data_IF_205930313174
#
_entry.id   IF_205930313174
#
_cell.length_a   1.000
_cell.length_b   1.000
_cell.length_c   1.000
_cell.angle_alpha   90.00
_cell.angle_beta   90.00
_cell.angle_gamma   90.00
#
_symmetry.space_group_name_H-M   'P 1'
#
loop_
_entity.id
_entity.type
_entity.pdbx_description
1 polymer ?
#
# COMPACT_ATOMS: atom_id res chain seq x y z
N UNK A 1 61.26 0.08 -69.03
CA UNK A 1 63.11 0.44 -68.83
C UNK A 1 63.32 2.10 -69.09
N UNK A 2 64.41 2.36 -68.89
CA UNK A 2 65.08 2.11 -67.73
C UNK A 2 64.29 2.72 -66.13
N UNK A 3 65.35 2.48 -65.51
CA UNK A 3 64.80 2.98 -64.07
C UNK A 3 65.99 2.64 -63.26
N UNK A 4 66.03 3.65 -61.80
CA UNK A 4 67.07 3.65 -60.96
C UNK A 4 67.16 5.10 -60.34
N UNK A 5 67.17 5.59 -59.03
CA UNK A 5 67.31 5.21 -57.38
C UNK A 5 66.58 6.11 -56.89
N UNK A 6 66.71 5.78 -55.26
CA UNK A 6 66.88 4.97 -53.80
C UNK A 6 65.57 5.84 -53.12
N UNK A 7 64.85 4.98 -52.27
CA UNK A 7 64.81 4.01 -50.66
C UNK A 7 66.05 4.01 -50.11
N UNK A 8 65.74 3.40 -48.89
CA UNK A 8 64.92 2.72 -48.31
C UNK A 8 63.88 3.93 -46.91
N UNK A 9 63.60 3.98 -46.30
CA UNK A 9 63.28 2.70 -44.95
C UNK A 9 62.01 2.45 -44.13
N UNK A 10 61.80 2.36 -43.02
CA UNK A 10 60.82 2.04 -42.38
C UNK A 10 61.50 2.01 -40.79
N UNK A 11 60.43 1.53 -39.75
CA UNK A 11 59.04 1.63 -39.36
C UNK A 11 58.69 2.26 -37.75
N UNK A 12 57.88 1.79 -36.88
CA UNK A 12 57.72 2.09 -35.70
C UNK A 12 57.20 3.19 -34.82
N UNK A 13 56.65 3.74 -34.37
CA UNK A 13 55.26 3.16 -33.51
C UNK A 13 54.89 3.69 -32.29
N UNK A 14 53.76 3.90 -31.59
CA UNK A 14 53.07 4.32 -30.92
C UNK A 14 53.01 5.55 -29.85
N UNK A 15 52.24 5.77 -28.88
CA UNK A 15 52.05 6.90 -28.50
C UNK A 15 51.70 8.29 -28.76
N UNK A 16 50.33 9.05 -28.61
CA UNK A 16 49.93 10.30 -29.36
C UNK A 16 48.61 10.78 -29.30
N UNK A 17 47.99 9.86 -28.93
CA UNK A 17 46.01 10.26 -29.24
C UNK A 17 45.72 11.18 -27.61
N UNK A 18 46.88 11.03 -26.54
CA UNK A 18 46.62 11.76 -25.18
C UNK A 18 46.17 13.44 -24.72
N UNK A 19 45.96 13.80 -26.27
CA UNK A 19 46.15 15.12 -25.94
C UNK A 19 45.12 16.25 -26.83
N UNK A 20 43.79 15.45 -27.45
CA UNK A 20 42.89 15.77 -27.72
C UNK A 20 41.34 15.95 -26.88
N UNK A 21 41.60 15.37 -25.77
CA UNK A 21 40.51 15.34 -24.81
C UNK A 21 40.05 16.17 -23.71
N UNK A 22 40.95 17.20 -23.51
CA UNK A 22 41.05 18.30 -22.02
C UNK A 22 40.95 19.77 -22.82
N UNK A 23 40.12 20.15 -23.83
CA UNK A 23 39.52 21.42 -24.01
C UNK A 23 38.44 21.54 -24.01
N UNK A 24 37.44 20.48 -23.99
CA UNK A 24 35.98 20.73 -23.86
C UNK A 24 35.45 20.44 -22.66
N UNK A 25 35.79 21.08 -21.59
CA UNK A 25 35.07 21.20 -20.36
C UNK A 25 35.15 22.92 -19.82
N UNK A 26 34.58 23.46 -18.90
CA UNK A 26 34.17 25.05 -18.78
C UNK A 26 33.79 25.38 -20.30
N UNK A 27 32.44 25.53 -20.71
CA UNK A 27 31.45 26.47 -20.79
C UNK A 27 30.63 26.27 -21.22
N UNK A 28 29.76 25.20 -20.18
CA UNK A 28 27.94 24.56 -20.00
C UNK A 28 27.79 24.61 -18.38
N UNK A 29 27.47 25.95 -17.93
CA UNK A 29 26.58 26.09 -16.64
C UNK A 29 25.59 27.06 -16.88
N UNK A 30 24.42 26.44 -16.10
CA UNK A 30 23.14 27.13 -16.20
C UNK A 30 22.25 27.12 -17.53
N UNK A 31 22.01 25.73 -17.50
CA UNK A 31 20.58 25.76 -18.23
C UNK A 31 19.77 24.52 -17.42
N UNK A 32 18.80 24.04 -17.37
CA UNK A 32 18.30 22.89 -17.35
C UNK A 32 18.29 22.03 -15.20
N UNK A 33 18.64 22.53 -14.01
CA UNK A 33 17.65 22.29 -13.55
C UNK A 33 16.40 21.71 -12.98
N UNK A 34 15.76 21.38 -14.30
CA UNK A 34 14.46 20.89 -13.42
C UNK A 34 14.33 19.81 -12.13
N UNK A 35 13.56 20.41 -11.16
CA UNK A 35 13.50 19.11 -10.46
C UNK A 35 12.38 18.68 -10.40
N UNK A 36 12.67 17.48 -11.01
CA UNK A 36 11.71 16.05 -11.28
C UNK A 36 10.55 16.78 -9.60
N UNK A 37 9.50 16.96 -9.76
CA UNK A 37 8.41 17.30 -8.07
C UNK A 37 8.14 16.08 -8.09
N UNK A 38 8.14 15.51 -6.69
CA UNK A 38 8.17 14.37 -5.57
C UNK A 38 7.00 14.85 -4.75
N UNK A 39 5.48 13.93 -5.21
CA UNK A 39 4.54 14.07 -4.88
C UNK A 39 4.11 14.48 -3.59
N UNK A 40 4.41 14.86 -2.48
CA UNK A 40 3.94 15.14 -1.14
C UNK A 40 4.16 16.72 -1.16
N UNK A 41 3.15 17.64 -0.72
CA UNK A 41 3.21 19.02 -0.76
C UNK A 41 2.99 19.56 0.57
N UNK A 42 4.02 19.77 1.40
CA UNK A 42 3.87 20.12 3.00
C UNK A 42 2.60 21.64 3.37
N UNK A 43 2.26 20.96 4.11
CA UNK A 43 1.40 22.20 4.55
C UNK A 43 1.66 22.30 5.87
N UNK A 44 2.72 23.68 5.72
CA UNK A 44 3.25 24.14 6.95
C UNK A 44 2.22 24.86 7.35
N UNK A 45 1.66 24.76 9.23
CA UNK A 45 0.53 25.10 9.58
C UNK A 45 1.38 26.55 10.20
N UNK A 46 1.42 27.98 9.89
CA UNK A 46 1.70 29.08 10.54
C UNK A 46 0.14 29.50 11.35
N UNK A 47 -0.19 29.35 12.38
CA UNK A 47 -1.18 30.55 13.00
C UNK A 47 -1.52 31.82 12.28
N UNK A 48 -2.75 32.07 12.70
CA UNK A 48 -3.38 33.04 11.45
C UNK A 48 -3.25 34.86 11.68
N UNK A 49 -3.35 35.63 10.25
CA UNK A 49 -3.67 37.05 10.53
C UNK A 49 -4.53 37.37 9.55
N UNK A 50 -5.89 37.81 9.36
CA UNK A 50 -6.74 38.42 8.91
C UNK A 50 -6.67 38.73 7.91
N UNK A 51 -7.62 38.46 7.16
CA UNK A 51 -9.00 39.41 6.61
C UNK A 51 -8.28 39.02 4.55
N UNK A 52 -9.92 39.31 3.63
CA UNK A 52 -10.72 39.43 2.64
C UNK A 52 -10.10 38.80 1.60
N UNK A 53 -10.23 37.83 0.33
CA UNK A 53 -10.19 37.40 -0.53
C UNK A 53 -11.12 36.24 -1.18
N UNK A 54 -12.03 37.01 -2.19
CA UNK A 54 -13.28 35.72 -2.00
C UNK A 54 -12.66 34.43 -2.85
N UNK A 55 -13.09 33.40 -2.70
CA UNK A 55 -13.19 32.23 -3.03
C UNK A 55 -14.32 31.47 -3.63
N UNK A 56 -15.07 31.84 -5.13
CA UNK A 56 -16.18 31.39 -5.79
C UNK A 56 -16.40 29.90 -5.64
N UNK A 57 -17.11 29.76 -3.88
CA UNK A 57 -17.97 28.29 -3.93
C UNK A 57 -18.97 28.05 -5.43
N UNK A 58 -18.92 27.03 -5.86
CA UNK A 58 -20.00 26.59 -6.69
C UNK A 58 -21.10 26.26 -5.69
N UNK A 59 -22.11 26.85 -6.06
CA UNK A 59 -23.52 26.42 -5.01
C UNK A 59 -24.21 25.47 -4.61
N UNK A 60 -23.93 25.41 -3.74
CA UNK A 60 -25.00 24.61 -2.72
C UNK A 60 -25.76 25.34 -2.61
N UNK A 61 -27.18 24.17 -3.37
CA UNK A 61 -28.27 24.95 -2.64
C UNK A 61 -28.70 25.00 -1.96
N UNK A 62 -29.37 25.88 -1.20
CA UNK A 62 -29.70 26.04 0.54
C UNK A 62 -30.12 24.67 0.67
N UNK A 63 -29.75 24.52 2.59
CA UNK A 63 -30.69 23.40 3.15
C UNK A 63 -32.47 23.83 3.62
N UNK A 64 -32.69 24.65 3.42
CA UNK A 64 -34.14 24.72 3.27
C UNK A 64 -35.02 24.88 2.24
N UNK A 65 -34.40 24.52 0.78
CA UNK A 65 -35.13 24.16 -0.64
C UNK A 65 -35.02 22.54 -0.70
N UNK A 66 -34.82 22.02 0.19
CA UNK A 66 -34.92 20.53 -0.20
C UNK A 66 -36.19 19.95 0.14
N UNK A 67 -36.23 19.63 -1.32
CA UNK A 67 -37.41 18.58 -1.47
C UNK A 67 -37.90 17.37 -1.02
N UNK A 68 -38.66 17.30 0.33
CA UNK A 68 -39.28 15.79 1.05
C UNK A 68 -39.90 14.81 0.00
N UNK A 69 -38.97 13.48 0.13
CA UNK A 69 -39.50 12.36 -0.41
C UNK A 69 -40.52 12.28 0.54
N UNK A 70 -41.67 11.71 -0.79
CA UNK A 70 -42.79 10.97 0.08
C UNK A 70 -42.68 9.35 -0.37
N UNK A 71 -42.55 8.72 0.43
CA UNK A 71 -42.15 7.36 0.39
C UNK A 71 -43.24 6.41 0.42
N UNK A 72 -43.89 5.48 -0.62
CA UNK A 72 -44.96 4.83 -0.25
C UNK A 72 -44.73 3.05 0.36
N UNK A 73 -45.58 1.87 -0.07
CA UNK A 73 -45.60 0.79 0.91
C UNK A 73 -44.21 0.17 -0.05
N UNK A 74 -44.38 0.39 -1.70
CA UNK A 74 -43.19 -0.51 -2.62
C UNK A 74 -41.67 0.76 -2.51
N UNK A 75 -41.08 -0.11 -2.75
CA UNK A 75 -39.37 0.26 -3.14
C UNK A 75 -39.90 1.74 -4.36
N UNK A 76 -39.10 2.41 -3.91
CA UNK A 76 -38.72 3.76 -5.25
C UNK A 76 -37.24 4.44 -5.30
N UNK A 77 -36.98 4.75 -6.62
CA UNK A 77 -35.89 4.91 -6.67
C UNK A 77 -35.87 6.24 -6.26
N UNK A 78 -34.91 6.71 -5.22
CA UNK A 78 -34.45 8.27 -4.50
C UNK A 78 -33.80 8.67 -5.68
N UNK A 79 -33.97 10.56 -6.37
CA UNK A 79 -33.24 11.44 -6.81
C UNK A 79 -32.70 11.94 -6.32
N UNK A 80 -31.27 12.54 -6.27
CA UNK A 80 -30.18 13.29 -6.28
C UNK A 80 -30.88 14.68 -5.70
N UNK A 81 -30.69 15.45 -4.48
CA UNK A 81 -31.91 16.40 -4.66
C UNK A 81 -32.81 16.50 -3.24
N UNK A 82 -33.42 15.61 -2.92
CA UNK A 82 -34.64 14.62 -2.45
C UNK A 82 -34.14 14.33 -0.56
N UNK A 83 -34.61 14.80 0.02
CA UNK A 83 -34.59 14.36 2.10
C UNK A 83 -35.32 13.46 1.92
N UNK A 84 -35.17 12.26 3.10
CA UNK A 84 -35.60 11.06 2.94
C UNK A 84 -36.45 11.05 4.62
N UNK A 85 -37.41 11.45 4.93
CA UNK A 85 -38.27 11.48 6.10
C UNK A 85 -37.43 10.49 7.11
N UNK A 86 -37.73 10.73 8.52
CA UNK A 86 -37.33 9.81 9.49
C UNK A 86 -38.16 8.61 9.51
N UNK A 87 -37.99 7.91 9.68
CA UNK A 87 -38.81 5.90 9.80
C UNK A 87 -38.73 5.08 8.49
N UNK A 88 -38.71 6.26 7.36
CA UNK A 88 -38.43 5.37 5.92
C UNK A 88 -37.44 4.05 5.75
N UNK A 89 -37.69 3.25 5.15
CA UNK A 89 -36.54 2.22 4.79
C UNK A 89 -36.06 2.49 3.59
N UNK A 90 -34.33 2.63 3.90
CA UNK A 90 -33.45 2.97 2.92
C UNK A 90 -32.65 1.73 2.13
N UNK A 91 -32.57 1.14 1.25
CA UNK A 91 -31.88 0.45 0.81
C UNK A 91 -30.94 0.86 -0.57
N UNK A 92 -29.77 0.51 -0.62
CA UNK A 92 -29.30 0.48 -1.85
C UNK A 92 -29.02 -1.02 -2.83
N UNK A 93 -29.70 -0.81 -4.07
CA UNK A 93 -29.70 -1.60 -4.77
C UNK A 93 -29.03 -2.40 -5.53
N UNK A 94 -28.16 -3.58 -5.11
CA UNK A 94 -26.78 -3.60 -5.60
C UNK A 94 -26.74 -4.52 -7.17
N UNK A 95 -27.73 -4.49 -7.90
CA UNK A 95 -27.99 -4.56 -9.15
C UNK A 95 -27.52 -3.62 -9.96
N UNK A 96 -28.29 -2.36 -9.43
CA UNK A 96 -28.26 -1.27 -10.23
C UNK A 96 -27.18 -0.12 -9.70
N UNK A 97 -27.42 0.05 -8.58
CA UNK A 97 -26.28 0.82 -7.93
C UNK A 97 -27.11 2.24 -7.00
N UNK A 98 -28.43 1.82 -7.71
CA UNK A 98 -28.86 3.16 -6.85
C UNK A 98 -29.68 3.04 -5.76
N UNK A 99 -30.46 4.22 -4.93
CA UNK A 99 -30.69 3.94 -3.41
C UNK A 99 -32.29 3.80 -3.59
N UNK A 100 -33.29 3.31 -2.95
CA UNK A 100 -34.40 2.80 -2.93
C UNK A 100 -34.70 3.28 -1.69
N UNK A 101 -36.49 3.66 -1.72
CA UNK A 101 -37.31 4.12 -0.18
C UNK A 101 -38.18 3.51 -0.25
N UNK A 102 -38.83 3.01 0.76
CA UNK A 102 -40.32 2.73 0.93
C UNK A 102 -40.84 2.95 2.77
N UNK A 103 -41.91 3.46 2.82
CA UNK A 103 -42.37 3.30 3.99
C UNK A 103 -42.00 2.21 5.15
N UNK A 104 -41.78 2.99 6.10
CA UNK A 104 -41.88 1.87 7.25
C UNK A 104 -42.96 1.45 8.15
N UNK A 105 -42.63 0.33 8.60
CA UNK A 105 -43.86 -0.64 9.38
C UNK A 105 -44.65 0.20 10.47
N UNK A 106 -44.00 1.65 10.99
CA UNK A 106 -44.75 2.58 12.09
C UNK A 106 -45.86 2.83 11.11
N UNK A 107 -47.10 3.49 11.63
CA UNK A 107 -48.61 3.43 11.17
C UNK A 107 -48.66 5.10 10.80
N UNK A 108 -48.67 5.20 9.59
CA UNK A 108 -49.55 6.45 8.54
C UNK A 108 -49.21 7.91 9.16
N UNK A 109 -48.00 8.40 8.88
CA UNK A 109 -47.35 9.75 8.58
C UNK A 109 -48.57 10.83 8.30
N UNK A 110 -48.90 11.73 9.21
CA UNK A 110 -49.74 12.91 8.48
C UNK A 110 -48.76 13.83 8.58
N UNK A 111 -49.10 14.46 7.44
CA UNK A 111 -48.50 15.55 7.43
C UNK A 111 -49.57 17.18 7.55
N UNK A 112 -48.94 18.08 7.66
CA UNK A 112 -49.74 19.49 7.71
C UNK A 112 -48.97 20.43 6.83
N UNK A 113 -49.31 21.18 6.03
CA UNK A 113 -49.39 22.41 5.58
C UNK A 113 -49.95 23.92 6.26
N UNK A 114 -49.42 24.89 6.76
CA UNK A 114 -49.94 25.78 7.16
C UNK A 114 -49.01 26.95 6.15
N UNK A 115 -49.64 28.19 5.21
CA UNK A 115 -48.95 28.75 4.32
C UNK A 115 -47.38 27.79 3.65
N UNK A 116 -46.33 28.78 4.17
CA UNK A 116 -44.93 27.73 3.41
C UNK A 116 -44.31 27.15 4.08
N UNK A 117 -45.09 27.03 5.70
CA UNK A 117 -44.48 26.07 6.66
C UNK A 117 -45.09 24.96 7.15
N UNK A 118 -44.12 23.45 6.17
CA UNK A 118 -44.47 22.32 6.02
C UNK A 118 -44.48 21.30 7.05
N UNK A 119 -44.58 20.29 8.19
CA UNK A 119 -44.69 19.74 9.41
C UNK A 119 -44.65 18.41 9.47
N UNK A 120 -44.36 17.27 10.49
CA UNK A 120 -44.92 16.36 10.65
C UNK A 120 -44.94 15.68 12.01
N UNK A 121 -46.18 15.75 12.86
CA UNK A 121 -46.37 14.74 13.73
C UNK A 121 -46.37 13.58 13.57
N UNK A 122 -44.85 12.65 14.60
CA UNK A 122 -45.00 11.70 14.86
C UNK A 122 -45.55 11.05 15.79
N UNK A 123 -47.03 10.21 15.43
CA UNK A 123 -48.13 9.81 16.41
C UNK A 123 -47.81 8.56 17.11
N UNK A 124 -46.24 8.33 17.38
CA UNK A 124 -46.18 6.70 17.98
C UNK A 124 -45.83 7.26 19.45
N UNK A 125 -45.61 8.30 19.62
CA UNK A 125 -45.96 8.95 21.46
C UNK A 125 -47.87 9.66 21.80
N UNK A 126 -47.74 8.57 22.47
CA UNK A 126 -49.30 8.64 23.12
C UNK A 126 -49.69 10.16 23.62
N UNK A 127 -50.27 10.79 22.27
CA UNK A 127 -50.57 12.19 22.15
C UNK A 127 -51.83 12.61 23.17
N UNK A 128 -51.58 12.85 24.44
CA UNK A 128 -52.75 13.65 25.12
C UNK A 128 -53.25 14.50 24.53
N UNK A 129 -54.94 14.66 24.46
CA UNK A 129 -55.48 15.95 24.12
C UNK A 129 -55.18 16.98 25.21
N UNK A 130 -55.75 17.85 24.36
CA UNK A 130 -55.41 18.94 25.26
C UNK A 130 -56.13 19.25 26.35
N UNK A 131 -57.48 18.48 26.47
CA UNK A 131 -58.17 18.56 27.29
C UNK A 131 -57.50 17.62 28.77
N UNK A 132 -57.11 16.45 28.46
CA UNK A 132 -56.53 15.26 29.29
C UNK A 132 -55.06 15.79 29.76
N UNK A 133 -54.47 16.27 28.95
CA UNK A 133 -53.21 17.27 29.52
C UNK A 133 -53.37 18.03 30.52
N UNK A 134 -54.69 19.02 30.45
CA UNK A 134 -55.34 20.39 31.09
C UNK A 134 -55.37 19.35 32.93
N UNK A 135 -55.81 18.43 32.18
CA UNK A 135 -56.35 17.77 33.22
C UNK A 135 -55.44 17.12 34.59
N UNK A 136 -54.64 16.25 33.49
CA UNK A 136 -53.24 16.22 34.57
C UNK A 136 -52.58 16.70 34.63
N UNK A 137 -52.13 18.30 34.36
CA UNK A 137 -51.48 18.98 35.15
C UNK A 137 -52.27 19.70 36.03
N UNK A 138 -53.80 19.51 35.83
CA UNK A 138 -54.64 20.45 37.46
C UNK A 138 -54.18 19.08 38.43
N UNK A 139 -54.05 17.76 38.36
CA UNK A 139 -54.36 16.65 39.13
C UNK A 139 -52.48 16.90 39.40
N UNK A 140 -51.24 17.34 38.71
CA UNK A 140 -50.31 17.46 39.55
C UNK A 140 -49.66 18.72 40.08
N UNK A 141 -51.27 19.51 39.89
CA UNK A 141 -51.44 20.81 40.82
C UNK A 141 -52.22 20.46 42.12
N UNK A 142 -53.07 19.73 42.49
CA UNK A 142 -54.11 19.47 43.49
C UNK A 142 -52.99 18.53 44.50
N UNK A 143 -52.68 17.53 43.85
CA UNK A 143 -51.28 16.41 44.38
C UNK A 143 -50.27 17.08 44.70
N UNK A 144 -49.35 18.04 45.84
CA UNK A 144 -48.31 18.80 45.66
C UNK A 144 -47.07 18.52 45.71
N UNK A 145 -46.98 17.74 44.72
CA UNK A 145 -45.11 16.98 44.63
C UNK A 145 -44.65 17.63 43.53
N UNK A 146 -44.59 19.22 43.26
CA UNK A 146 -43.59 19.20 42.25
C UNK A 146 -42.19 19.01 42.73
N UNK A 147 -41.08 18.41 42.75
CA UNK A 147 -39.69 18.20 43.24
C UNK A 147 -39.50 19.31 43.37
N UNK A 148 -39.09 19.91 44.63
CA UNK A 148 -37.97 21.05 45.15
C UNK A 148 -37.37 21.21 44.51
N UNK A 149 -36.62 22.71 43.97
CA UNK A 149 -34.98 23.11 43.73
C UNK A 149 -34.01 21.94 44.78
N UNK A 150 -34.10 21.71 46.03
CA UNK A 150 -33.51 20.80 46.78
C UNK A 150 -33.65 18.98 46.33
N UNK A 151 -34.64 18.73 45.92
CA UNK A 151 -34.72 17.20 45.49
C UNK A 151 -34.18 16.68 44.31
N UNK A 152 -34.42 18.34 43.00
CA UNK A 152 -33.33 17.82 41.99
C UNK A 152 -32.02 18.11 42.51
N UNK A 153 -31.53 19.42 43.31
CA UNK A 153 -30.06 19.12 43.63
C UNK A 153 -29.71 18.21 44.58
N UNK A 154 -30.25 17.44 45.28
CA UNK A 154 -29.79 16.29 45.63
C UNK A 154 -30.14 14.52 44.47
N UNK A 155 -30.55 14.89 43.65
CA UNK A 155 -30.78 13.50 42.57
C UNK A 155 -29.25 13.82 41.71
N UNK A 156 -29.05 15.12 41.63
CA UNK A 156 -28.06 15.39 40.81
C UNK A 156 -26.50 15.34 41.92
N UNK A 157 -26.78 15.34 42.98
CA UNK A 157 -25.57 15.22 43.94
C UNK A 157 -25.55 13.86 44.14
N UNK A 158 -26.65 12.77 44.71
CA UNK A 158 -26.27 11.58 44.33
C UNK A 158 -26.05 10.81 43.09
N UNK A 159 -26.07 11.38 42.29
CA UNK A 159 -25.50 11.21 40.66
C UNK A 159 -23.85 11.65 40.70
N UNK A 160 -23.91 12.54 41.06
CA UNK A 160 -22.38 13.38 40.87
C UNK A 160 -21.64 12.76 41.94
N UNK A 161 -22.29 11.43 43.45
CA UNK A 161 -21.60 10.84 44.16
C UNK A 161 -21.20 9.76 43.36
N UNK A 162 -21.72 8.71 42.56
CA UNK A 162 -22.02 7.81 41.97
C UNK A 162 -20.78 7.30 40.81
N UNK A 163 -19.96 9.09 40.07
CA UNK A 163 -18.95 9.16 39.51
C UNK A 163 -17.89 9.64 40.22
N UNK A 164 -16.78 9.22 40.08
CA UNK A 164 -15.36 9.79 40.12
C UNK A 164 -15.31 11.62 39.61
N UNK A 165 -14.65 12.34 40.13
CA UNK A 165 -14.62 13.99 40.23
C UNK A 165 -13.66 13.50 38.78
N UNK A 166 -14.18 14.52 38.13
CA UNK A 166 -13.57 14.84 36.65
C UNK A 166 -11.91 15.06 36.75
N UNK A 167 -11.77 15.98 38.08
CA UNK A 167 -9.97 16.55 37.94
C UNK A 167 -9.58 15.33 38.64
N UNK A 168 -9.63 14.15 39.44
CA UNK A 168 -9.31 12.83 39.83
C UNK A 168 -9.61 12.07 38.47
N UNK A 169 -10.24 11.65 37.83
CA UNK A 169 -9.51 10.98 36.30
C UNK A 169 -9.06 11.74 35.74
N UNK A 170 -9.05 12.80 35.56
CA UNK A 170 -7.29 13.60 34.75
C UNK A 170 -6.27 13.56 35.41
N UNK A 171 -6.15 13.75 36.71
CA UNK A 171 -4.76 13.27 37.67
C UNK A 171 -4.66 11.78 37.16
N UNK A 172 -5.22 10.51 37.36
CA UNK A 172 -5.39 9.39 36.94
C UNK A 172 -4.70 9.25 35.62
N UNK A 173 -5.30 9.93 34.64
CA UNK A 173 -4.94 9.39 32.79
C UNK A 173 -3.68 9.91 32.98
N UNK A 174 -3.06 11.67 33.28
CA UNK A 174 -1.88 12.05 33.41
C UNK A 174 -1.00 11.12 34.03
N UNK A 175 -1.39 10.62 34.79
CA UNK A 175 -0.35 9.78 35.43
C UNK A 175 -0.08 8.57 34.84
N UNK A 176 -1.12 7.85 34.49
CA UNK A 176 -0.68 6.43 33.54
C UNK A 176 -0.33 7.00 31.86
N UNK A 177 -0.55 7.94 31.53
CA UNK A 177 0.38 8.92 30.63
C UNK A 177 1.86 8.60 30.67
N UNK A 178 2.09 8.99 32.06
CA UNK A 178 3.55 9.69 31.79
C UNK A 178 4.41 8.53 32.15
N UNK A 179 3.42 7.16 32.27
CA UNK A 179 4.20 5.74 32.94
C UNK A 179 4.35 4.75 31.55
N UNK A 180 3.57 5.25 30.44
CA UNK A 180 3.81 4.51 29.21
C UNK A 180 5.06 5.52 28.20
N UNK A 181 6.14 4.68 27.99
CA UNK A 181 7.12 5.45 27.12
C UNK A 181 6.21 5.38 25.54
N UNK A 182 6.24 6.33 24.61
CA UNK A 182 5.98 6.39 23.02
C UNK A 182 6.59 5.53 22.34
N UNK A 183 5.92 5.26 21.35
CA UNK A 183 7.43 4.45 20.68
C UNK A 183 7.92 5.91 19.56
N UNK A 184 7.64 6.69 19.50
CA UNK A 184 8.85 7.72 19.54
C UNK A 184 9.56 8.16 20.35
N UNK A 185 9.26 7.83 21.64
CA UNK A 185 10.33 7.98 23.15
C UNK A 185 11.37 6.70 22.79
N UNK A 186 10.48 5.12 22.41
CA UNK A 186 11.30 4.30 22.14
C UNK A 186 11.97 4.28 21.00
N UNK A 187 11.98 4.50 19.92
CA UNK A 187 12.51 4.54 18.73
C UNK A 187 13.76 5.67 19.42
N UNK A 188 13.49 6.84 19.69
CA UNK A 188 14.71 7.91 19.94
C UNK A 188 15.65 7.39 20.65
N UNK A 189 15.32 6.31 21.89
CA UNK A 189 16.04 5.92 22.62
C UNK A 189 16.98 4.68 21.90
N UNK A 190 16.35 3.34 20.94
CA UNK A 190 16.66 2.63 20.18
C UNK A 190 18.01 3.12 19.63
N UNK A 191 17.38 4.36 18.68
CA UNK A 191 18.68 4.84 17.84
C UNK A 191 19.68 5.84 18.63
N UNK A 192 19.57 6.12 19.99
CA UNK A 192 20.64 6.88 20.12
C UNK A 192 21.70 5.60 20.62
N UNK A 193 20.92 4.19 21.19
CA UNK A 193 21.86 2.70 21.45
C UNK A 193 22.51 2.73 20.30
N UNK A 194 21.87 2.32 19.47
CA UNK A 194 22.72 2.25 17.75
C UNK A 194 23.43 2.57 17.80
N UNK A 195 23.41 4.04 17.45
CA UNK A 195 24.38 4.89 16.90
C UNK A 195 25.54 5.29 18.04
N UNK A 196 25.30 4.62 19.21
CA UNK A 196 26.14 5.11 20.77
C UNK A 196 27.55 4.27 19.92
N UNK A 197 29.05 5.11 20.29
CA UNK A 197 30.09 4.55 20.33
C UNK A 197 30.55 3.45 21.26
N UNK A 198 29.62 3.56 22.26
CA UNK A 198 29.91 2.63 23.49
C UNK A 198 29.45 1.13 23.72
N UNK A 199 28.32 1.16 22.80
CA UNK A 199 27.46 -0.17 22.42
C UNK A 199 27.64 -1.10 21.89
N UNK A 200 28.36 -2.58 22.36
CA UNK A 200 28.40 -3.93 21.93
C UNK A 200 27.45 -3.86 20.74
N UNK A 201 28.02 -4.65 19.65
CA UNK A 201 27.31 -5.08 18.22
C UNK A 201 26.55 -5.55 18.70
N UNK A 202 25.62 -6.82 19.93
CA UNK A 202 25.11 -7.61 20.10
C UNK A 202 23.72 -6.37 20.84
N UNK A 203 24.19 -5.51 21.31
CA UNK A 203 23.35 -4.25 21.78
C UNK A 203 22.78 -3.45 20.08
N UNK A 204 23.49 -3.37 19.43
CA UNK A 204 23.13 -2.52 18.32
C UNK A 204 22.21 -3.12 17.51
N UNK A 205 22.79 -4.42 17.71
CA UNK A 205 21.58 -5.84 16.64
C UNK A 205 20.21 -6.13 17.73
N UNK A 206 20.22 -6.17 18.61
CA UNK A 206 19.02 -6.29 19.40
C UNK A 206 18.07 -4.50 19.43
N UNK A 207 18.60 -3.39 19.31
CA UNK A 207 18.53 -1.96 19.28
C UNK A 207 17.54 -2.40 17.71
N UNK A 208 18.29 -2.68 16.52
CA UNK A 208 17.59 -2.83 15.28
C UNK A 208 16.56 -3.96 15.04
N UNK A 209 16.10 -4.89 15.93
CA UNK A 209 15.43 -5.83 15.90
C UNK A 209 13.93 -5.42 16.67
N UNK A 210 14.28 -4.74 18.04
CA UNK A 210 13.57 -4.12 19.07
C UNK A 210 12.80 -2.86 17.56
N UNK A 211 13.82 -2.24 17.32
CA UNK A 211 13.06 -0.91 16.02
C UNK A 211 12.43 -1.61 14.89
N UNK A 212 12.63 -2.73 14.39
CA UNK A 212 11.99 -3.60 13.12
C UNK A 212 10.12 -3.72 13.68
N UNK A 213 10.29 -4.56 14.61
CA UNK A 213 9.32 -4.26 15.61
C UNK A 213 8.41 -3.14 15.26
N UNK A 214 8.62 -2.03 15.66
CA UNK A 214 8.01 -1.04 15.60
C UNK A 214 7.65 -0.16 14.65
N UNK A 215 8.21 -0.03 13.39
CA UNK A 215 8.26 0.17 11.85
C UNK A 215 7.51 -0.64 10.86
N UNK A 216 6.59 -1.70 11.65
CA UNK A 216 5.83 -1.80 10.92
C UNK A 216 4.37 -0.88 10.97
N UNK A 217 4.21 -0.34 11.85
CA UNK A 217 3.38 0.86 12.05
C UNK A 217 3.81 2.05 11.19
N UNK A 218 2.95 1.97 10.41
CA UNK A 218 3.34 3.20 8.90
C UNK A 218 3.64 4.32 9.65
N UNK A 219 3.11 4.90 10.67
CA UNK A 219 3.50 5.94 11.33
C UNK A 219 4.90 6.03 11.93
N UNK A 220 4.89 5.24 12.71
CA UNK A 220 6.77 4.90 13.45
C UNK A 220 7.52 4.85 12.24
N UNK A 221 7.36 4.14 11.39
CA UNK A 221 8.34 4.86 10.02
C UNK A 221 8.20 5.71 9.31
N UNK A 222 7.26 6.86 9.82
CA UNK A 222 7.47 8.01 8.93
C UNK A 222 8.34 8.77 9.96
N UNK A 223 8.25 8.71 11.47
CA UNK A 223 8.59 9.35 12.57
C UNK A 223 10.14 8.56 12.56
N UNK A 224 10.90 7.32 12.04
CA UNK A 224 11.63 7.08 11.56
C UNK A 224 12.62 8.00 10.47
N UNK A 225 11.79 8.45 9.61
CA UNK A 225 12.33 9.11 8.62
C UNK A 225 12.74 11.14 9.39
N UNK A 226 11.48 11.04 10.15
CA UNK A 226 11.33 12.61 10.80
C UNK A 226 12.57 12.89 11.49
N UNK A 227 13.16 11.91 12.72
CA UNK A 227 14.44 12.22 13.41
C UNK A 227 15.49 11.26 12.80
N UNK A 228 15.61 11.24 11.54
CA UNK A 228 16.42 11.05 10.48
C UNK A 228 16.84 9.74 10.83
N UNK A 229 16.56 8.79 11.44
CA UNK A 229 16.89 7.68 11.68
C UNK A 229 16.83 6.37 10.31
N UNK A 230 15.96 7.08 9.29
CA UNK A 230 16.30 6.06 8.48
C UNK A 230 17.88 5.87 7.46
N UNK A 231 18.23 7.42 7.55
CA UNK A 231 19.92 7.27 7.16
C UNK A 231 20.66 6.88 7.95
N UNK A 232 20.57 6.77 9.27
CA UNK A 232 21.31 6.12 9.93
C UNK A 232 20.90 4.02 9.68
N UNK A 233 20.07 4.13 9.22
CA UNK A 233 19.84 2.42 9.02
C UNK A 233 20.64 1.97 7.25
N UNK A 234 20.32 3.04 6.35
CA UNK A 234 20.83 3.26 5.37
C UNK A 234 22.60 3.01 4.90
N UNK A 235 22.54 3.63 6.30
CA UNK A 235 24.56 4.10 6.23
C UNK A 235 24.39 2.54 7.40
N UNK A 236 24.13 2.34 7.74
CA UNK A 236 24.38 0.25 8.54
C UNK A 236 24.49 -0.28 7.33
N UNK A 237 23.58 -0.78 6.51
CA UNK A 237 24.27 -1.58 5.37
C UNK A 237 25.49 -1.59 4.95
N UNK A 238 26.42 -0.60 5.36
CA UNK A 238 28.04 -0.49 5.16
C UNK A 238 28.71 -1.19 5.64
N UNK A 239 27.81 -2.04 6.73
CA UNK A 239 28.44 -2.60 7.84
C UNK A 239 29.31 -3.57 7.62
N UNK A 240 30.86 -4.26 7.68
CA UNK A 240 30.92 -5.03 7.76
C UNK A 240 30.76 -5.95 8.45
N UNK A 241 29.70 -6.21 9.72
CA UNK A 241 29.35 -7.03 10.38
C UNK A 241 27.85 -7.30 9.80
N UNK A 242 28.01 -8.85 9.44
CA UNK A 242 26.75 -9.12 8.64
C UNK A 242 25.69 -9.46 9.89
N UNK A 243 25.48 -9.51 10.73
CA UNK A 243 24.60 -9.40 11.71
C UNK A 243 23.68 -7.68 11.24
N UNK A 244 24.90 -6.96 11.34
CA UNK A 244 24.26 -5.69 11.46
C UNK A 244 23.73 -5.19 10.21
N UNK A 245 24.33 -5.87 9.04
CA UNK A 245 23.64 -5.53 7.92
C UNK A 245 22.42 -6.57 7.51
N UNK A 246 22.37 -7.51 8.16
CA UNK A 246 20.64 -8.08 8.37
C UNK A 246 20.14 -7.63 8.69
N UNK A 247 19.98 -7.40 9.83
CA UNK A 247 19.06 -6.75 11.04
C UNK A 247 18.58 -5.30 10.19
N UNK A 248 19.78 -4.21 9.47
CA UNK A 248 19.58 -3.04 9.06
C UNK A 248 18.53 -3.49 7.95
N UNK A 249 18.87 -4.14 6.97
CA UNK A 249 18.30 -4.45 5.57
C UNK A 249 16.96 -4.67 5.94
N UNK A 250 16.78 -5.81 7.66
CA UNK A 250 15.26 -6.14 8.20
C UNK A 250 14.18 -4.45 8.50
N UNK A 251 14.96 -4.03 8.92
CA UNK A 251 14.52 -2.78 9.26
C UNK A 251 13.66 -1.94 8.23
N UNK A 252 14.98 -1.87 7.32
CA UNK A 252 14.52 -0.78 5.58
C UNK A 252 12.84 -1.44 5.15
N UNK A 253 13.47 -3.29 5.14
CA UNK A 253 12.45 -3.56 4.57
C UNK A 253 11.43 -3.19 5.05
N UNK A 254 10.77 -3.36 6.62
CA UNK A 254 9.49 -3.03 6.96
C UNK A 254 9.25 -1.76 7.50
N UNK A 255 10.06 -1.01 7.38
CA UNK A 255 9.85 0.51 6.98
C UNK A 255 9.06 1.10 5.66
N UNK A 256 9.73 0.73 4.66
CA UNK A 256 9.47 0.67 3.31
C UNK A 256 7.90 0.14 2.71
N UNK A 257 7.31 -1.04 3.47
CA UNK A 257 6.25 -1.71 3.64
C UNK A 257 4.85 -1.42 3.71
N UNK A 258 4.30 -1.02 2.16
CA UNK A 258 3.66 -0.60 1.61
C UNK A 258 3.37 1.30 2.10
N UNK A 259 4.36 1.82 2.15
CA UNK A 259 4.64 3.37 2.74
C UNK A 259 5.48 4.10 1.57
N UNK A 260 4.47 4.57 1.19
CA UNK A 260 4.85 5.61 -0.38
C UNK A 260 5.69 7.01 0.20
N UNK A 261 6.06 7.42 1.33
CA UNK A 261 6.69 8.46 1.74
C UNK A 261 8.47 8.03 2.06
N UNK A 262 7.87 7.01 3.28
CA UNK A 262 9.44 6.11 3.21
C UNK A 262 10.12 5.59 2.02
N UNK A 263 9.04 4.55 1.38
CA UNK A 263 9.92 4.29 0.11
C UNK A 263 10.53 5.41 -0.63
N UNK A 264 9.82 6.45 -0.91
CA UNK A 264 10.36 7.63 -1.78
C UNK A 264 11.40 7.75 -0.92
N UNK A 265 12.04 8.31 0.20
CA UNK A 265 13.22 9.26 1.22
C UNK A 265 14.10 7.87 1.09
N UNK A 266 13.97 6.60 1.15
CA UNK A 266 15.00 5.39 0.65
C UNK A 266 15.04 5.22 -0.59
N UNK A 267 14.66 5.43 -1.79
CA UNK A 267 15.23 5.59 -3.03
C UNK A 267 16.16 6.89 -3.37
N UNK A 268 15.48 8.26 -2.39
CA UNK A 268 16.17 9.48 -3.13
C UNK A 268 17.73 9.08 -1.97
N UNK A 269 17.64 8.39 -0.88
CA UNK A 269 18.56 8.23 -0.07
C UNK A 269 19.34 7.23 -0.09
N UNK A 270 19.74 6.71 -1.40
CA UNK A 270 20.34 6.01 -2.22
C UNK A 270 20.22 4.10 -1.71
N UNK A 271 19.20 3.96 -1.27
CA UNK A 271 19.03 2.50 -0.78
C UNK A 271 19.06 1.51 -1.90
N UNK A 272 17.92 1.71 -2.62
CA UNK A 272 18.17 0.61 -3.93
C UNK A 272 19.28 0.47 -4.73
N UNK A 273 20.50 1.28 -4.65
CA UNK A 273 21.59 1.00 -5.65
C UNK A 273 22.36 0.39 -4.22
N UNK A 274 22.37 0.35 -3.20
CA UNK A 274 23.06 -0.38 -1.81
C UNK A 274 22.70 -1.71 -1.85
N UNK A 275 21.05 -1.63 -1.49
CA UNK A 275 20.79 -2.92 -1.85
C UNK A 275 20.63 -4.01 -3.03
N UNK A 276 20.73 -3.89 -4.06
CA UNK A 276 21.14 -4.27 -5.41
C UNK A 276 22.78 -4.55 -5.71
N UNK A 277 24.19 -3.44 -4.96
CA UNK A 277 25.27 -3.65 -4.76
C UNK A 277 25.77 -5.21 -3.93
N UNK A 278 24.74 -5.03 -3.11
CA UNK A 278 24.64 -6.07 -1.81
C UNK A 278 24.56 -7.17 -2.58
N UNK A 279 23.72 -7.52 -3.16
CA UNK A 279 22.66 -9.02 -3.40
C UNK A 279 23.85 -9.04 -4.71
N UNK A 280 24.37 -8.50 -5.45
CA UNK A 280 25.80 -8.78 -6.22
C UNK A 280 27.09 -9.24 -5.88
N UNK A 281 26.78 -8.93 -4.43
CA UNK A 281 28.01 -9.77 -4.03
C UNK A 281 27.80 -10.78 -2.90
N UNK A 282 29.26 -11.75 -2.82
CA UNK A 282 29.29 -12.46 -2.33
C UNK A 282 28.24 -12.31 -0.45
N UNK A 283 27.50 -13.12 -0.08
CA UNK A 283 26.97 -12.71 0.80
C UNK A 283 26.14 -14.22 1.74
N UNK A 284 26.23 -14.40 2.88
CA UNK A 284 25.24 -15.28 3.53
C UNK A 284 23.90 -15.37 3.04
N UNK A 285 23.20 -16.30 3.16
CA UNK A 285 22.05 -16.56 3.06
C UNK A 285 21.19 -15.86 3.47
N UNK A 286 21.17 -16.07 4.64
CA UNK A 286 20.58 -15.13 5.87
C UNK A 286 20.18 -13.25 5.24
N UNK A 287 21.79 -13.04 5.25
CA UNK A 287 21.80 -11.29 4.87
C UNK A 287 20.55 -11.19 3.43
N UNK A 288 21.23 -12.48 2.34
CA UNK A 288 20.43 -12.17 1.38
C UNK A 288 19.01 -12.48 1.49
N UNK A 289 18.11 -13.18 2.42
CA UNK A 289 17.25 -12.95 2.38
C UNK A 289 16.50 -11.70 2.63
N UNK A 290 17.13 -11.22 4.10
CA UNK A 290 16.70 -9.73 3.88
C UNK A 290 17.05 -8.27 3.13
N UNK A 291 17.91 -8.50 2.48
CA UNK A 291 18.46 -7.81 1.59
C UNK A 291 17.18 -8.09 0.42
N UNK A 292 16.63 -8.72 -0.27
CA UNK A 292 16.04 -9.43 -1.14
C UNK A 292 14.21 -8.93 -0.41
N UNK A 293 13.83 -9.39 0.87
CA UNK A 293 13.13 -8.73 1.26
C UNK A 293 12.80 -6.85 1.28
N UNK A 294 13.78 -6.47 1.64
CA UNK A 294 13.98 -5.05 1.56
C UNK A 294 14.06 -4.64 -0.08
N UNK A 295 14.34 -5.09 -0.85
CA UNK A 295 14.26 -5.00 -2.54
C UNK A 295 12.67 -4.90 -2.62
N UNK A 296 11.86 -6.17 -2.41
CA UNK A 296 10.58 -6.31 -2.38
C UNK A 296 9.63 -5.55 -1.73
N UNK A 297 9.54 -5.22 -0.61
CA UNK A 297 9.31 -3.90 0.06
C UNK A 297 9.08 -2.80 -1.20
N UNK A 298 10.67 -2.52 -1.31
CA UNK A 298 11.04 -1.08 -1.82
C UNK A 298 10.32 -0.93 -3.27
N UNK A 299 9.64 -2.00 -3.91
CA UNK A 299 9.65 -2.30 -5.36
C UNK A 299 8.05 -2.27 -5.28
N UNK A 300 7.09 -3.02 -4.34
CA UNK A 300 5.59 -3.24 -4.65
C UNK A 300 5.15 -1.55 -4.65
N UNK A 301 4.42 -1.34 -5.73
CA UNK A 301 3.31 -0.49 -6.02
C UNK A 301 3.35 0.85 -5.98
N UNK A 302 5.05 0.68 -6.42
CA UNK A 302 6.31 1.57 -6.80
C UNK A 302 6.87 2.11 -7.68
N UNK A 303 6.26 2.28 -8.64
CA UNK A 303 6.57 2.52 -10.09
C UNK A 303 7.70 3.22 -10.40
N UNK A 304 8.52 4.10 -9.36
CA UNK A 304 9.18 5.52 -9.56
C UNK A 304 10.65 4.32 -8.93
N UNK A 305 10.86 3.71 -7.98
CA UNK A 305 11.83 2.58 -7.43
C UNK A 305 11.87 1.20 -8.57
N UNK A 306 10.70 0.95 -9.36
CA UNK A 306 10.53 -0.07 -9.93
C UNK A 306 11.60 0.58 -11.23
N UNK A 307 11.55 1.66 -12.33
CA UNK A 307 11.93 2.33 -12.96
C UNK A 307 13.32 2.49 -13.09
N UNK A 308 13.86 3.24 -11.54
CA UNK A 308 15.57 2.85 -11.15
C UNK A 308 16.09 1.37 -11.13
N UNK A 309 15.02 0.57 -10.31
CA UNK A 309 15.63 -1.16 -10.41
C UNK A 309 16.01 -1.40 -11.79
N UNK A 310 14.92 -1.55 -12.88
CA UNK A 310 15.86 -1.65 -14.31
C UNK A 310 16.61 -0.85 -14.73
N UNK A 311 16.91 0.31 -14.70
CA UNK A 311 17.78 1.37 -15.02
C UNK A 311 19.15 0.66 -14.52
N UNK A 312 18.99 -0.07 -12.81
CA UNK A 312 20.20 -0.06 -12.23
C UNK A 312 20.63 -1.65 -12.72
N UNK A 313 20.16 -1.82 -13.53
CA UNK A 313 19.95 -3.44 -14.03
C UNK A 313 19.47 -4.52 -12.67
N UNK A 314 18.81 -4.81 -12.20
CA UNK A 314 18.53 -5.13 -10.66
C UNK A 314 17.70 -6.66 -11.48
N UNK A 315 17.05 -6.62 -12.66
CA UNK A 315 16.17 -8.13 -13.41
C UNK A 315 17.65 -8.74 -13.42
N UNK A 316 19.01 -8.54 -13.47
CA UNK A 316 20.27 -9.53 -13.81
C UNK A 316 20.54 -9.94 -12.56
N UNK A 317 20.42 -9.21 -11.76
CA UNK A 317 21.38 -9.13 -10.03
C UNK A 317 20.30 -10.13 -9.48
N UNK A 318 18.84 -10.19 -10.07
CA UNK A 318 17.79 -11.11 -9.37
C UNK A 318 18.25 -12.47 -10.07
N UNK A 319 18.23 -12.22 -11.14
CA UNK A 319 18.54 -13.45 -12.05
C UNK A 319 20.14 -14.60 -11.88
N UNK A 320 20.85 -13.65 -10.94
CA UNK A 320 21.67 -14.50 -10.27
C UNK A 320 21.73 -14.90 -9.17
N UNK A 321 20.56 -14.13 -8.63
CA UNK A 321 20.56 -14.64 -7.28
C UNK A 321 19.56 -16.17 -7.80
N UNK A 322 18.67 -16.06 -8.81
CA UNK A 322 17.84 -17.19 -8.61
C UNK A 322 18.87 -18.25 -8.84
N UNK A 323 20.13 -18.58 -9.94
CA UNK A 323 21.27 -19.02 -10.42
C UNK A 323 21.85 -19.75 -9.23
N UNK A 324 22.06 -18.93 -8.56
CA UNK A 324 22.83 -19.22 -7.04
C UNK A 324 22.82 -20.49 -6.60
N UNK A 325 23.36 -20.83 -5.82
CA UNK A 325 23.59 -22.36 -5.24
C UNK A 325 22.95 -22.22 -3.81
N UNK A 326 22.36 -23.07 -3.56
CA UNK A 326 21.12 -22.93 -2.35
C UNK A 326 19.99 -21.90 -2.13
N UNK A 327 19.76 -21.55 -3.70
CA UNK A 327 18.95 -20.74 -4.19
C UNK A 327 17.58 -20.67 -3.60
N UNK A 328 16.72 -22.40 -3.29
CA UNK A 328 15.70 -22.56 -2.88
C UNK A 328 14.70 -21.57 -2.66
N UNK A 329 13.99 -21.12 -1.46
CA UNK A 329 13.02 -20.33 -1.30
C UNK A 329 13.16 -18.97 -1.57
N UNK A 330 14.50 -18.50 -2.13
CA UNK A 330 15.17 -17.30 -2.17
C UNK A 330 14.54 -16.84 -3.86
N UNK A 331 14.32 -18.05 -4.99
CA UNK A 331 13.72 -18.70 -6.18
C UNK A 331 12.94 -17.97 -6.26
N UNK A 332 11.54 -18.69 -5.56
CA UNK A 332 10.21 -18.48 -5.04
C UNK A 332 10.07 -17.08 -4.71
N UNK A 333 10.27 -16.27 -4.13
CA UNK A 333 10.69 -14.83 -3.47
C UNK A 333 10.99 -14.27 -4.88
N UNK A 334 11.97 -13.98 -5.70
CA UNK A 334 12.67 -14.00 -7.07
C UNK A 334 11.26 -13.49 -7.89
N UNK A 335 11.10 -14.90 -8.24
CA UNK A 335 9.47 -14.92 -9.08
C UNK A 335 8.17 -14.69 -8.65
N UNK A 336 7.76 -14.64 -7.35
CA UNK A 336 6.99 -14.15 -7.02
C UNK A 336 6.95 -12.11 -7.24
N UNK A 337 8.33 -11.67 -6.91
CA UNK A 337 8.12 -10.35 -6.91
C UNK A 337 8.32 -9.76 -8.31
N UNK A 338 8.81 -11.08 -9.14
CA UNK A 338 8.71 -10.39 -10.54
C UNK A 338 6.99 -10.30 -11.23
N UNK A 339 5.98 -11.55 -10.65
CA UNK A 339 4.97 -11.77 -11.07
C UNK A 339 4.28 -10.39 -10.31
N UNK A 340 4.46 -10.01 -9.12
CA UNK A 340 3.72 -8.70 -8.37
C UNK A 340 3.74 -7.73 -9.21
N UNK A 341 5.33 -7.14 -10.33
CA UNK A 341 5.34 -6.44 -10.75
C UNK A 341 4.88 -6.08 -12.20
N UNK A 342 4.32 -7.09 -12.60
CA UNK A 342 3.94 -7.15 -13.74
C UNK A 342 2.48 -7.14 -13.66
N UNK A 343 1.76 -7.86 -12.38
CA UNK A 343 0.51 -7.60 -12.31
C UNK A 343 -0.18 -6.41 -11.49
N UNK A 344 0.86 -5.69 -10.83
CA UNK A 344 0.63 -4.23 -10.66
C UNK A 344 0.75 -3.39 -11.40
N UNK A 345 1.27 -3.36 -12.50
CA UNK A 345 1.33 -2.99 -13.71
C UNK A 345 0.07 -3.16 -14.66
N UNK A 346 -0.60 -4.49 -14.73
CA UNK A 346 -1.57 -4.84 -15.41
C UNK A 346 -2.90 -4.30 -14.69
N UNK A 347 -3.11 -4.89 -13.23
CA UNK A 347 -4.48 -4.13 -13.00
C UNK A 347 -4.60 -2.89 -12.53
N UNK A 348 -3.42 -2.28 -12.68
CA UNK A 348 -3.41 -0.39 -12.96
C UNK A 348 -3.97 -0.33 -14.06
N UNK A 349 -3.69 -0.90 -15.40
CA UNK A 349 -4.18 -0.13 -16.90
C UNK A 349 -5.30 -0.88 -16.68
N UNK A 350 -5.93 -1.58 -15.70
CA UNK A 350 -7.40 -2.00 -16.21
C UNK A 350 -8.56 -1.30 -15.37
N UNK A 351 -7.63 -0.87 -13.67
CA UNK A 351 -8.71 -0.44 -13.11
C UNK A 351 -9.46 1.28 -13.70
N UNK A 352 -8.88 1.31 -15.16
CA UNK A 352 -9.65 2.51 -16.16
C UNK A 352 -11.21 2.62 -16.35
N UNK A 353 -11.82 1.51 -15.88
CA UNK A 353 -12.95 1.31 -15.53
C UNK A 353 -13.95 1.75 -14.51
N UNK A 354 -13.18 2.77 -13.62
CA UNK A 354 -13.96 3.38 -12.53
C UNK A 354 -14.56 5.09 -12.82
N UNK A 355 -15.51 5.56 -12.06
CA UNK A 355 -16.04 6.81 -13.05
C UNK A 355 -15.09 8.11 -12.74
N UNK A 356 -13.94 7.72 -11.53
CA UNK A 356 -13.75 9.35 -11.09
C UNK A 356 -12.05 8.77 -11.01
N UNK A 357 -10.78 8.80 -11.60
CA UNK A 357 -9.44 8.41 -11.73
C UNK A 357 -9.20 9.82 -11.26
N UNK A 358 -8.71 9.70 -10.19
CA UNK A 358 -7.83 10.74 -8.66
C UNK A 358 -6.49 10.71 -9.99
N UNK A 359 -6.21 11.84 -9.50
CA UNK A 359 -4.83 12.71 -9.78
C UNK A 359 -3.78 11.64 -9.51
N UNK A 360 -3.53 10.76 -8.42
CA UNK A 360 -3.02 9.98 -7.88
C UNK A 360 -2.37 8.77 -8.80
N UNK A 361 -3.72 8.36 -9.47
CA UNK A 361 -3.90 7.60 -10.09
C UNK A 361 -3.20 7.92 -11.70
N UNK A 362 -3.51 9.11 -12.20
CA UNK A 362 -3.40 9.12 -13.51
C UNK A 362 -1.73 9.17 -13.68
N UNK A 363 -0.62 9.79 -12.52
CA UNK A 363 0.25 9.84 -12.40
C UNK A 363 0.92 8.72 -12.28
N UNK A 364 0.56 7.54 -11.25
CA UNK A 364 0.57 6.01 -11.59
C UNK A 364 0.77 5.58 -12.87
N UNK A 365 -0.37 5.44 -13.47
CA UNK A 365 -0.63 5.30 -15.30
C UNK A 365 0.48 5.79 -15.48
N UNK A 366 0.81 7.05 -15.30
CA UNK A 366 2.02 7.44 -16.27
C UNK A 366 3.27 6.70 -16.35
N UNK A 367 3.79 6.42 -15.21
CA UNK A 367 5.14 5.79 -14.58
C UNK A 367 5.27 4.33 -14.75
N UNK A 368 3.61 3.45 -14.37
CA UNK A 368 3.94 2.43 -14.87
C UNK A 368 3.85 2.29 -16.60
N UNK A 369 3.03 3.11 -17.44
CA UNK A 369 3.47 3.31 -18.94
C UNK A 369 4.76 2.88 -19.15
N UNK A 370 5.79 3.72 -19.09
CA UNK A 370 7.39 3.79 -18.74
C UNK A 370 8.20 2.47 -18.19
N UNK A 371 7.82 1.59 -17.93
CA UNK A 371 8.05 0.32 -16.94
C UNK A 371 7.95 -0.49 -18.61
N UNK A 372 9.69 -0.94 -18.84
CA UNK A 372 9.30 -1.68 -19.92
C UNK A 372 9.94 -3.54 -19.48
N UNK A 373 9.18 -4.24 -18.45
CA UNK A 373 9.63 -4.70 -17.24
C UNK A 373 9.76 -6.25 -18.60
N UNK A 374 7.90 -6.56 -19.23
CA UNK A 374 8.29 -7.81 -19.82
C UNK A 374 9.49 -8.21 -20.89
N UNK A 375 9.24 -7.05 -21.78
CA UNK A 375 10.51 -7.42 -22.96
C UNK A 375 11.74 -8.16 -22.14
N UNK A 376 11.94 -7.01 -21.10
CA UNK A 376 13.65 -7.36 -20.53
C UNK A 376 13.72 -8.54 -19.92
N UNK A 377 12.49 -9.03 -18.91
CA UNK A 377 12.48 -10.23 -18.56
C UNK A 377 12.60 -11.55 -19.93
N UNK A 378 12.54 -11.38 -20.99
CA UNK A 378 12.55 -12.42 -22.02
C UNK A 378 13.94 -12.17 -22.37
N UNK A 379 14.47 -10.90 -22.67
CA UNK A 379 15.84 -10.74 -22.95
C UNK A 379 16.75 -11.33 -22.06
N UNK A 380 16.60 -11.49 -20.92
CA UNK A 380 17.17 -11.63 -19.90
C UNK A 380 17.17 -13.52 -19.38
N UNK A 381 16.43 -13.85 -20.12
CA UNK A 381 16.16 -15.52 -20.20
C UNK A 381 15.32 -15.85 -18.88
N UNK A 382 14.57 -15.15 -18.79
CA UNK A 382 13.76 -15.54 -17.43
C UNK A 382 12.42 -16.81 -18.30
N UNK A 383 12.25 -16.62 -19.53
CA UNK A 383 11.43 -17.43 -20.02
C UNK A 383 12.19 -18.56 -20.19
N UNK A 384 13.04 -18.99 -19.40
CA UNK A 384 14.11 -20.56 -19.52
C UNK A 384 13.96 -20.88 -17.72
N UNK A 385 14.50 -19.46 -17.35
CA UNK A 385 14.57 -19.80 -15.28
C UNK A 385 13.25 -19.94 -14.71
N UNK A 386 11.97 -19.59 -15.15
CA UNK A 386 10.88 -19.91 -14.58
C UNK A 386 10.62 -21.30 -14.48
N UNK A 387 10.54 -22.20 -15.49
CA UNK A 387 10.25 -23.14 -16.08
C UNK A 387 11.19 -23.95 -14.91
N UNK A 388 12.44 -23.97 -14.68
CA UNK A 388 12.91 -24.72 -13.69
C UNK A 388 12.51 -24.76 -12.36
N UNK A 389 11.45 -23.67 -11.73
CA UNK A 389 10.80 -24.26 -10.47
C UNK A 389 9.99 -25.68 -10.26
N UNK A 390 8.93 -25.55 -11.74
CA UNK A 390 8.35 -26.68 -11.96
C UNK A 390 8.87 -28.16 -11.28
N UNK A 391 10.60 -28.31 -11.79
CA UNK A 391 11.32 -29.59 -10.83
C UNK A 391 11.14 -29.54 -9.09
N UNK A 392 10.91 -28.48 -8.33
CA UNK A 392 10.56 -28.54 -7.75
C UNK A 392 9.24 -29.69 -7.01
N UNK A 393 9.54 -30.24 -5.38
CA UNK A 393 8.70 -31.26 -5.06
C UNK A 393 7.24 -30.21 -4.35
N UNK A 394 7.23 -29.43 -4.03
CA UNK A 394 6.70 -28.25 -2.99
C UNK A 394 5.92 -27.88 -3.97
N UNK A 395 4.57 -27.93 -3.91
CA UNK A 395 3.51 -27.40 -4.77
C UNK A 395 2.98 -25.95 -4.59
N UNK A 396 3.07 -25.61 -3.97
CA UNK A 396 3.43 -23.81 -3.97
C UNK A 396 4.15 -23.46 -4.65
N UNK A 397 5.60 -23.44 -4.95
CA UNK A 397 6.65 -23.13 -5.68
C UNK A 397 6.27 -23.50 -7.06
N UNK A 398 5.46 -24.62 -7.05
CA UNK A 398 4.71 -24.93 -8.81
C UNK A 398 3.96 -24.15 -8.92
N UNK A 399 2.90 -23.86 -8.42
CA UNK A 399 2.20 -22.86 -8.36
C UNK A 399 2.56 -21.36 -8.74
N UNK A 400 3.65 -21.15 -7.76
CA UNK A 400 3.90 -19.40 -7.99
C UNK A 400 4.64 -19.39 -9.16
N UNK A 401 5.37 -20.87 -9.93
CA UNK A 401 6.23 -20.63 -10.97
C UNK A 401 5.03 -20.80 -12.41
N UNK A 402 4.16 -21.52 -12.09
CA UNK A 402 2.55 -21.83 -13.04
C UNK A 402 2.26 -20.04 -13.22
N UNK A 403 1.60 -19.54 -11.94
CA UNK A 403 0.59 -18.33 -12.03
C UNK A 403 1.98 -16.90 -12.82
N UNK A 404 3.90 -17.20 -12.91
CA UNK A 404 4.06 -16.28 -13.69
C UNK A 404 4.39 -16.57 -15.00
N UNK A 405 4.75 -17.57 -15.08
CA UNK A 405 4.26 -18.20 -16.50
C UNK A 405 3.29 -17.78 -17.00
N UNK A 406 1.99 -17.67 -16.76
CA UNK A 406 0.89 -16.92 -17.52
C UNK A 406 1.11 -15.30 -17.37
N UNK A 407 1.77 -14.75 -16.50
CA UNK A 407 2.03 -13.23 -16.28
C UNK A 407 3.08 -13.20 -17.33
N UNK A 408 3.99 -13.96 -17.56
CA UNK A 408 5.14 -13.70 -18.83
C UNK A 408 4.86 -14.04 -20.05
N UNK A 409 3.54 -14.62 -20.31
CA UNK A 409 2.85 -15.40 -21.89
C UNK A 409 3.34 -14.63 -22.53
N UNK A 410 2.71 -13.06 -22.38
CA UNK A 410 2.54 -12.47 -23.63
C UNK A 410 4.39 -11.74 -25.01
N UNK A 411 5.23 -12.48 -23.65
CA UNK A 411 6.59 -12.21 -24.33
C UNK A 411 7.73 -14.04 -24.81
N UNK A 412 6.61 -14.36 -24.11
CA UNK A 412 7.88 -15.84 -22.96
C UNK A 412 7.01 -16.82 -24.07
N UNK A 413 5.49 -17.23 -25.13
CA UNK A 413 5.07 -17.67 -25.67
C UNK A 413 5.83 -18.65 -27.03
N UNK A 414 6.68 -17.41 -28.06
CA UNK A 414 7.34 -18.32 -28.42
C UNK A 414 8.50 -19.34 -27.95
N UNK A 415 8.88 -19.06 -27.27
CA UNK A 415 10.27 -19.59 -26.37
C UNK A 415 9.54 -20.63 -25.66
N UNK A 416 8.71 -20.80 -24.88
CA UNK A 416 7.63 -21.60 -24.07
C UNK A 416 7.22 -22.41 -25.01
N UNK A 417 6.76 -22.42 -26.54
CA UNK A 417 6.34 -22.99 -27.74
C UNK A 417 7.25 -24.22 -28.13
N UNK A 418 8.67 -23.28 -28.16
CA UNK A 418 10.02 -24.51 -28.18
C UNK A 418 10.26 -25.38 -27.42
N UNK A 419 10.29 -25.02 -26.41
CA UNK A 419 10.77 -26.06 -25.03
C UNK A 419 9.95 -27.02 -24.95
N UNK A 420 10.60 -28.32 -25.35
CA UNK A 420 9.83 -29.59 -25.30
C UNK A 420 9.75 -29.91 -23.49
N UNK A 421 10.85 -29.64 -22.78
CA UNK A 421 10.73 -30.17 -22.11
C UNK A 421 9.81 -29.90 -20.95
N UNK A 422 9.72 -28.14 -21.19
CA UNK A 422 8.13 -27.08 -20.40
C UNK A 422 7.03 -28.58 -21.13
N UNK A 423 6.78 -28.33 -21.98
CA UNK A 423 5.52 -29.05 -22.46
C UNK A 423 5.37 -30.09 -21.83
N UNK A 424 6.55 -31.52 -21.80
CA UNK A 424 6.64 -32.51 -21.05
C UNK A 424 6.36 -32.20 -19.49
N UNK A 425 7.19 -31.48 -19.04
CA UNK A 425 6.59 -31.14 -17.85
C UNK A 425 5.60 -30.72 -17.42
N UNK A 426 4.65 -29.73 -18.21
CA UNK A 426 3.31 -29.43 -17.63
C UNK A 426 2.57 -30.72 -17.81
N UNK A 427 2.02 -31.56 -18.57
CA UNK A 427 1.67 -32.58 -18.66
C UNK A 427 1.85 -33.90 -18.20
N UNK A 428 2.92 -34.06 -17.47
CA UNK A 428 3.52 -34.96 -16.36
C UNK A 428 2.76 -34.24 -15.09
N UNK A 429 2.54 -32.74 -14.67
CA UNK A 429 2.14 -32.40 -13.74
C UNK A 429 0.95 -32.52 -13.80
N UNK A 430 0.11 -32.39 -15.02
CA UNK A 430 -1.23 -32.49 -15.58
C UNK A 430 -1.87 -34.13 -15.01
N UNK A 431 -1.10 -34.78 -15.44
CA UNK A 431 -1.96 -36.21 -14.84
C UNK A 431 -1.43 -36.33 -13.36
N UNK A 432 -0.32 -35.72 -12.69
CA UNK A 432 -0.42 -35.56 -11.19
C UNK A 432 -1.49 -35.31 -10.96
N UNK A 433 -1.87 -33.44 -10.85
CA UNK A 433 -2.34 -33.20 -10.32
C UNK A 433 -3.94 -33.32 -10.35
N UNK A 434 -4.30 -34.26 -11.66
CA UNK A 434 -5.67 -34.83 -11.77
C UNK A 434 -5.74 -35.90 -10.45
N UNK A 435 -4.68 -36.44 -10.71
CA UNK A 435 -4.77 -37.60 -9.42
C UNK A 435 -4.86 -37.30 -7.81
N UNK A 436 -4.33 -36.15 -7.86
CA UNK A 436 -4.46 -35.52 -6.28
C UNK A 436 -5.53 -34.78 -6.49
N UNK A 437 -6.10 -34.11 -7.03
CA UNK A 437 -7.67 -33.30 -7.01
C UNK A 437 -8.91 -34.49 -7.06
N UNK A 438 -8.70 -35.90 -7.27
CA UNK A 438 -9.34 -36.67 -7.06
C UNK A 438 -9.39 -37.42 -5.83
N UNK A 439 -8.13 -37.48 -5.36
CA UNK A 439 -7.88 -37.78 -3.67
C UNK A 439 -8.35 -36.56 -2.82
N UNK A 440 -8.34 -35.80 -3.31
CA UNK A 440 -8.76 -34.26 -2.17
C UNK A 440 -10.52 -34.51 -2.14
N UNK A 441 -11.32 -34.99 -2.81
CA UNK A 441 -13.11 -35.22 -2.92
C UNK A 441 -13.26 -36.35 -1.43
N UNK A 442 -13.92 -35.47 -0.66
CA UNK A 442 -14.33 -35.76 0.49
C UNK A 442 -13.58 -35.46 1.68
N UNK A 443 -12.53 -34.21 1.35
CA UNK A 443 -12.11 -33.91 2.71
C UNK A 443 -12.45 -32.59 3.10
N UNK A 444 -11.91 -32.00 4.19
CA UNK A 444 -12.77 -30.94 4.93
C UNK A 444 -11.60 -29.38 4.54
N UNK A 445 -10.62 -29.81 3.30
CA UNK A 445 -10.22 -28.83 2.76
C UNK A 445 -10.04 -29.48 1.24
N UNK A 446 -11.73 -29.10 0.56
CA UNK A 446 -11.40 -29.58 -0.88
C UNK A 446 -11.05 -28.34 -1.93
N UNK A 447 -9.96 -28.56 -3.00
CA UNK A 447 -9.91 -27.60 -4.11
C UNK A 447 -8.46 -27.14 -4.16
N UNK A 448 -7.80 -27.58 -3.24
CA UNK A 448 -6.61 -26.82 -3.07
C UNK A 448 -5.76 -27.61 -4.60
N UNK A 449 -5.62 -28.72 -5.06
CA UNK A 449 -5.18 -29.13 -5.81
C UNK A 449 -6.25 -29.26 -7.46
N UNK A 450 -7.33 -28.81 -7.26
CA UNK A 450 -8.08 -28.51 -8.45
C UNK A 450 -7.86 -26.99 -8.42
N UNK A 451 -7.46 -25.98 -7.82
CA UNK A 451 -6.45 -24.94 -8.41
C UNK A 451 -5.65 -24.65 -9.14
N UNK A 452 -4.74 -25.63 -8.71
CA UNK A 452 -3.34 -25.81 -9.16
C UNK A 452 -3.62 -26.33 -10.92
N UNK A 453 -4.74 -27.45 -10.60
CA UNK A 453 -4.73 -28.22 -12.19
C UNK A 453 -5.58 -27.10 -13.27
N UNK A 454 -6.44 -26.10 -12.60
CA UNK A 454 -7.07 -25.17 -13.39
C UNK A 454 -6.06 -24.55 -14.01
N UNK A 455 -5.09 -23.71 -13.26
CA UNK A 455 -3.45 -23.36 -13.34
C UNK A 455 -2.86 -23.81 -14.48
N UNK A 456 -2.50 -25.21 -14.06
CA UNK A 456 -1.79 -25.83 -15.12
C UNK A 456 -2.32 -26.01 -16.73
N UNK A 457 -3.42 -26.31 -16.45
CA UNK A 457 -4.57 -26.36 -17.69
C UNK A 457 -4.38 -24.95 -18.69
N UNK A 458 -4.55 -23.79 -17.65
CA UNK A 458 -4.94 -22.57 -18.42
C UNK A 458 -2.88 -22.55 -18.93
N UNK A 459 -1.77 -22.78 -18.25
CA UNK A 459 -0.59 -22.89 -18.80
C UNK A 459 -0.49 -23.59 -20.24
N UNK A 460 -0.85 -24.65 -20.08
CA UNK A 460 -0.89 -25.63 -20.79
C UNK A 460 -1.14 -24.98 -22.40
N UNK A 461 -2.45 -24.30 -22.25
CA UNK A 461 -3.23 -23.93 -23.34
C UNK A 461 -2.84 -22.68 -23.76
N UNK A 462 -1.94 -21.72 -22.98
CA UNK A 462 -0.80 -21.02 -23.58
C UNK A 462 0.44 -21.59 -24.42
N UNK A 463 1.04 -22.98 -23.84
CA UNK A 463 2.16 -23.19 -24.46
C UNK A 463 1.75 -24.28 -25.30
N UNK A 464 0.86 -24.51 -25.51
CA UNK A 464 0.31 -25.23 -27.18
C UNK A 464 0.17 -23.96 -28.08
#
# INVERSE_FOLDING_TARGET
MPARWQTPRIPWSGVGVALFFWVFSVHFTCANCEKTVSALTLVESSEPSDDDGEAHVASEEDPEDLKVFQPTDKWQTLRPGYAVPAGSHVRLNLQTGLREVKLGEGGSLRYWSDGQRQGMVNTETPSFTAQELKKALKQLKEDGVLPTKKDKEKEEAELRAQFRPMEELRRDMAQLDMLVETDFQIMSRLMAQFNSSSSTTEERVAALLDLEYLVHQVDNARDLVSMGGLKLVIDALNSTDLQLQESAAFVLGSAVSSNPQVQVEAVEGGALQKLLTLLATERPMGVKKKLLFAVGSLLRHFPFAQSHFLKMGGVQVLGDLFRASGGGALRVRVVTLLYDMIIEKELISQAGLDPIPDSTHQERLRQYAQISLLPLLAEQGWCSLVPEMLASPEHDWREKALRALLAMMPNCRPQYRQNRALTHSLSALQEQYQELALSEQGLEEEGYFEEILSLLNTVLQGVQ
#
